data_IF_635475001096
#
_entry.id   IF_635475001096
#
_cell.length_a   1.000
_cell.length_b   1.000
_cell.length_c   1.000
_cell.angle_alpha   90.00
_cell.angle_beta   90.00
_cell.angle_gamma   90.00
#
_symmetry.space_group_name_H-M   'P 1'
#
loop_
_entity.id
_entity.type
_entity.pdbx_description
1 polymer ?
#
# COMPACT_ATOMS: atom_id res chain seq x y z
N UNK A 1 0.26 -3.46 63.57
CA UNK A 1 -0.53 -2.85 62.45
C UNK A 1 -0.04 -3.30 60.66
N UNK A 2 -0.45 -4.42 60.55
CA UNK A 2 -0.05 -4.53 59.03
C UNK A 2 -0.72 -3.51 58.25
N UNK A 3 -0.22 -2.34 56.97
CA UNK A 3 -0.69 -1.57 56.11
C UNK A 3 -0.92 -2.90 54.99
N UNK A 4 -1.70 -3.80 54.26
CA UNK A 4 -1.93 -4.04 53.31
C UNK A 4 -1.93 -3.37 52.28
N UNK A 5 -1.21 -3.04 51.87
CA UNK A 5 -1.24 -2.17 50.37
C UNK A 5 -2.17 -3.07 49.23
N UNK A 6 -3.32 -2.44 49.30
CA UNK A 6 -4.20 -3.46 48.10
C UNK A 6 -4.01 -2.70 46.77
N UNK A 7 -2.94 -2.92 46.14
CA UNK A 7 -3.03 -2.43 44.77
C UNK A 7 -3.63 -3.18 44.15
N UNK A 8 -5.24 -2.49 43.67
CA UNK A 8 -5.82 -2.47 43.13
C UNK A 8 -5.34 -2.64 41.38
N UNK A 9 -5.08 -3.78 41.00
CA UNK A 9 -4.72 -4.49 39.53
C UNK A 9 -6.37 -4.24 39.13
N UNK A 10 -6.25 -2.70 38.21
CA UNK A 10 -7.22 -2.60 36.96
C UNK A 10 -7.08 -3.76 36.32
N UNK A 11 -8.05 -4.34 35.93
CA UNK A 11 -7.42 -5.42 34.64
C UNK A 11 -7.20 -4.72 33.85
N UNK A 12 -5.95 -4.84 32.95
CA UNK A 12 -5.89 -4.25 31.57
C UNK A 12 -6.69 -5.33 30.73
N UNK A 13 -7.86 -4.41 30.71
CA UNK A 13 -8.55 -5.05 29.72
C UNK A 13 -8.14 -5.15 28.62
N UNK A 14 -8.11 -5.71 27.82
CA UNK A 14 -7.29 -6.34 26.34
C UNK A 14 -7.79 -5.20 25.41
N UNK A 15 -6.73 -4.47 25.17
CA UNK A 15 -7.26 -3.58 24.39
C UNK A 15 -7.29 -3.81 22.84
N UNK A 16 -8.39 -4.33 22.31
CA UNK A 16 -8.38 -4.73 20.85
C UNK A 16 -8.97 -3.82 20.31
N UNK A 17 -8.18 -3.67 18.51
CA UNK A 17 -8.18 -2.60 17.97
C UNK A 17 -9.26 -3.12 16.93
N UNK A 18 -10.81 -2.60 17.18
CA UNK A 18 -11.93 -3.06 16.33
C UNK A 18 -11.41 -3.12 14.99
N UNK A 19 -11.80 -3.87 13.58
CA UNK A 19 -12.02 -3.17 12.35
C UNK A 19 -12.66 -2.15 12.09
N UNK A 20 -12.17 -1.67 11.32
CA UNK A 20 -12.97 -0.15 10.84
C UNK A 20 -11.73 0.81 9.58
N UNK A 21 -11.88 2.19 9.27
CA UNK A 21 -11.42 2.78 7.98
C UNK A 21 -9.94 3.65 8.95
N UNK A 22 -9.05 3.42 8.39
CA UNK A 22 -7.87 4.19 8.14
C UNK A 22 -7.78 5.32 7.22
N UNK A 23 -7.30 6.64 7.74
CA UNK A 23 -7.28 7.22 6.57
C UNK A 23 -5.37 8.14 7.24
N UNK A 24 -4.21 7.26 6.09
CA UNK A 24 -3.30 7.76 5.90
C UNK A 24 -2.92 9.23 5.16
N UNK A 25 -2.12 9.85 5.06
CA UNK A 25 -1.44 11.14 4.73
C UNK A 25 -0.09 11.03 4.28
N UNK A 26 0.12 11.32 2.74
CA UNK A 26 1.21 11.39 2.95
C UNK A 26 2.31 12.27 2.87
N UNK A 27 3.35 12.41 3.79
CA UNK A 27 3.73 13.64 4.52
C UNK A 27 4.32 14.75 3.46
N UNK A 28 4.19 15.80 3.65
CA UNK A 28 4.74 16.87 2.48
C UNK A 28 3.91 16.86 1.38
N UNK A 29 2.98 16.42 0.94
CA UNK A 29 2.40 15.82 -0.16
C UNK A 29 3.15 14.68 -1.03
N UNK A 30 3.45 13.72 -0.21
CA UNK A 30 4.51 12.70 -0.66
C UNK A 30 4.28 12.30 -1.79
N UNK A 31 5.09 11.35 -2.42
CA UNK A 31 5.64 11.08 -3.67
C UNK A 31 5.87 9.94 -4.30
N UNK A 32 5.09 9.39 -5.13
CA UNK A 32 5.60 7.80 -6.16
C UNK A 32 5.76 7.64 -6.90
N UNK A 33 7.43 7.38 -8.11
CA UNK A 33 6.98 6.99 -8.99
C UNK A 33 6.52 5.94 -9.73
N UNK A 34 5.59 6.13 -10.89
CA UNK A 34 5.02 5.23 -11.71
C UNK A 34 5.67 5.19 -13.36
N UNK A 35 6.03 4.28 -14.03
CA UNK A 35 6.85 3.93 -14.80
C UNK A 35 5.40 3.39 -15.66
N UNK A 36 5.09 4.27 -17.18
CA UNK A 36 3.90 4.25 -17.55
C UNK A 36 4.78 3.48 -18.61
N UNK A 37 4.19 2.28 -19.43
CA UNK A 37 4.70 1.77 -20.63
C UNK A 37 4.05 3.01 -22.04
N UNK A 38 4.76 2.52 -23.12
CA UNK A 38 4.12 3.27 -24.54
C UNK A 38 2.45 2.97 -24.82
N UNK A 39 2.05 1.67 -24.34
CA UNK A 39 0.68 1.69 -24.44
C UNK A 39 -0.04 2.44 -23.31
N UNK A 40 0.55 2.38 -21.98
CA UNK A 40 -0.24 3.54 -21.67
C UNK A 40 -0.29 4.70 -21.79
N UNK A 41 0.57 5.65 -21.99
CA UNK A 41 1.04 6.64 -22.54
C UNK A 41 0.06 6.74 -23.83
N UNK A 42 -0.39 5.99 -25.05
CA UNK A 42 -0.88 5.90 -26.12
C UNK A 42 -2.87 5.79 -25.38
N UNK A 43 -3.12 5.20 -24.26
CA UNK A 43 -4.01 4.87 -24.01
C UNK A 43 -4.73 6.42 -23.18
N UNK A 44 -3.41 6.90 -22.80
CA UNK A 44 -4.29 8.22 -21.42
C UNK A 44 -4.63 9.35 -23.21
N UNK A 45 -3.61 9.37 -23.64
CA UNK A 45 -3.55 11.03 -24.19
C UNK A 45 -3.36 10.59 -25.60
N UNK A 46 -3.10 9.19 -26.47
CA UNK A 46 -2.81 9.56 -27.77
C UNK A 46 -1.16 9.24 -27.93
N UNK A 47 -0.44 9.36 -26.80
CA UNK A 47 1.07 9.65 -26.61
C UNK A 47 1.74 8.42 -27.19
N UNK A 48 2.82 8.28 -28.17
CA UNK A 48 3.88 7.47 -28.64
C UNK A 48 4.86 7.92 -27.79
N UNK A 49 5.30 7.38 -27.16
CA UNK A 49 6.35 7.83 -26.25
C UNK A 49 7.19 6.36 -25.50
N UNK A 50 8.43 6.38 -25.32
CA UNK A 50 9.16 5.32 -24.47
C UNK A 50 8.13 5.17 -23.27
N UNK A 51 8.40 3.81 -22.26
CA UNK A 51 8.54 3.72 -21.02
C UNK A 51 9.35 5.11 -20.52
N UNK A 52 8.27 5.75 -19.82
CA UNK A 52 8.56 7.47 -18.88
C UNK A 52 7.92 6.92 -17.41
N UNK A 53 8.61 7.28 -16.72
CA UNK A 53 8.48 7.49 -15.19
C UNK A 53 7.55 8.68 -14.82
N UNK A 54 6.76 8.80 -14.16
CA UNK A 54 6.24 10.07 -13.44
C UNK A 54 5.98 9.73 -12.19
N UNK A 55 5.95 11.33 -11.53
CA UNK A 55 5.73 11.16 -10.30
C UNK A 55 5.05 11.92 -9.84
N UNK A 56 3.40 10.76 -9.25
CA UNK A 56 2.37 11.17 -7.89
C UNK A 56 2.82 11.60 -7.29
N UNK A 57 1.59 12.57 -7.13
CA UNK A 57 1.32 12.91 -5.82
C UNK A 57 0.64 12.45 -4.53
N UNK A 58 1.05 12.69 -3.46
CA UNK A 58 -0.92 12.39 -2.80
C UNK A 58 -1.63 14.06 -2.79
N UNK A 59 -2.79 13.64 -2.97
CA UNK A 59 -3.78 14.53 -3.28
C UNK A 59 -5.34 14.39 -1.88
N UNK A 60 -5.33 15.35 -1.38
CA UNK A 60 -6.51 15.05 -0.45
C UNK A 60 -8.25 14.54 -1.01
N UNK A 61 -8.30 13.56 0.03
CA UNK A 61 -9.67 12.93 -0.52
C UNK A 61 -10.76 13.87 -0.18
N UNK A 62 -11.95 14.14 -0.61
CA UNK A 62 -12.74 15.04 -0.31
C UNK A 62 -13.85 14.35 1.26
N UNK A 63 -13.67 15.16 2.33
CA UNK A 63 -14.25 14.29 3.32
C UNK A 63 -13.72 13.76 4.48
N UNK A 64 -11.91 13.53 4.03
CA UNK A 64 -11.00 12.76 4.74
C UNK A 64 -9.75 14.24 5.34
N UNK A 65 -10.02 15.07 5.33
CA UNK A 65 -9.44 16.19 5.79
C UNK A 65 -7.56 16.09 5.15
N UNK A 66 -6.70 16.25 5.11
CA UNK A 66 -5.58 15.65 4.31
C UNK A 66 -4.99 14.51 4.22
N UNK A 67 -6.12 13.44 4.40
CA UNK A 67 -5.62 12.04 3.93
C UNK A 67 -5.91 11.88 2.86
N UNK A 68 -5.15 11.36 2.03
CA UNK A 68 -4.57 10.71 0.83
C UNK A 68 -5.06 9.54 0.50
N UNK A 69 -4.89 8.43 1.41
CA UNK A 69 -5.09 7.32 1.18
C UNK A 69 -5.92 6.53 2.19
N UNK A 70 -7.03 6.17 2.12
CA UNK A 70 -7.69 5.20 3.17
C UNK A 70 -7.93 3.88 2.95
N UNK A 71 -7.63 3.19 3.72
CA UNK A 71 -7.44 1.62 4.16
C UNK A 71 -8.56 0.96 5.47
N UNK A 72 -9.25 0.14 4.76
CA UNK A 72 -10.03 -0.77 5.96
C UNK A 72 -9.03 -1.77 6.72
N UNK A 73 -9.06 -1.82 8.07
CA UNK A 73 -8.87 -3.11 8.63
C UNK A 73 -10.29 -4.00 8.43
N UNK A 74 -10.09 -5.39 8.11
CA UNK A 74 -10.98 -6.18 7.88
C UNK A 74 -11.52 -6.78 9.23
N UNK A 75 -10.04 -7.33 9.63
CA UNK A 75 -10.08 -8.25 11.05
C UNK A 75 -9.78 -7.12 12.40
N UNK A 76 -10.00 -7.52 13.92
CA UNK A 76 -10.05 -6.81 14.77
C UNK A 76 -8.26 -7.53 15.22
N UNK A 77 -7.56 -6.90 15.85
CA UNK A 77 -6.71 -7.03 16.43
C UNK A 77 -6.24 -7.11 17.62
N UNK A 78 -6.38 -8.06 18.22
CA UNK A 78 -6.16 -8.55 19.97
C UNK A 78 -4.97 -8.24 20.35
N UNK A 79 -4.76 -7.36 21.11
CA UNK A 79 -3.27 -6.84 22.20
C UNK A 79 -2.83 -6.84 23.21
N UNK A 80 -3.39 -8.04 24.08
CA UNK A 80 -3.62 -8.29 25.44
C UNK A 80 -2.54 -7.70 26.28
N UNK A 81 -1.58 -7.16 25.65
CA UNK A 81 0.02 -7.07 26.71
C UNK A 81 0.86 -5.74 25.98
N UNK A 82 1.92 -5.36 26.32
CA UNK A 82 2.95 -4.93 25.79
C UNK A 82 3.81 -5.74 25.58
N UNK A 83 4.38 -6.13 24.29
CA UNK A 83 4.81 -6.82 23.31
C UNK A 83 3.96 -7.70 22.53
N UNK A 84 2.41 -7.53 22.35
CA UNK A 84 1.66 -8.43 21.86
C UNK A 84 1.63 -8.19 20.22
N UNK A 85 1.65 -8.95 19.30
CA UNK A 85 1.70 -8.76 18.06
C UNK A 85 0.26 -9.27 17.25
N UNK A 86 -0.12 -8.44 16.46
CA UNK A 86 -1.24 -9.30 15.59
C UNK A 86 -1.24 -8.88 14.38
N UNK A 87 -1.32 -9.97 13.49
CA UNK A 87 -1.72 -9.70 11.96
C UNK A 87 -3.16 -10.24 11.39
N UNK A 88 -3.07 -8.73 11.15
CA UNK A 88 -4.71 -8.39 10.54
C UNK A 88 -4.70 -8.13 8.55
N UNK A 89 -5.71 -8.79 8.46
CA UNK A 89 -6.12 -8.54 6.82
C UNK A 89 -6.47 -7.13 6.74
N UNK A 90 -6.30 -5.71 5.37
CA UNK A 90 -6.78 -4.90 5.23
C UNK A 90 -6.76 -4.20 3.66
N UNK A 91 -7.62 -3.79 3.08
CA UNK A 91 -8.12 -3.49 2.12
C UNK A 91 -7.94 -1.47 1.77
N UNK A 92 -7.71 -1.61 0.47
CA UNK A 92 -7.49 -0.07 0.26
C UNK A 92 -9.13 0.30 -0.46
N UNK A 93 -9.42 1.28 0.39
CA UNK A 93 -10.94 1.88 0.22
C UNK A 93 -10.87 3.11 -0.92
N UNK A 94 -9.95 3.88 -1.00
CA UNK A 94 -9.81 5.15 -1.24
C UNK A 94 -8.37 5.23 -1.45
N UNK A 95 -7.98 5.93 -2.46
CA UNK A 95 -6.37 6.73 -2.75
C UNK A 95 -6.82 8.02 -3.85
N UNK A 96 -6.24 9.28 -3.55
CA UNK A 96 -5.85 9.98 -4.27
C UNK A 96 -4.89 10.51 -4.88
N UNK A 97 -4.11 10.41 -5.89
CA UNK A 97 -3.04 10.99 -6.67
C UNK A 97 -2.98 11.51 -7.44
N UNK A 98 -1.93 12.73 -7.64
CA UNK A 98 -2.22 13.67 -8.92
C UNK A 98 -0.67 14.26 -9.12
N UNK A 99 -0.39 14.27 -10.48
CA UNK A 99 0.62 15.16 -11.48
C UNK A 99 0.08 15.89 -12.45
N UNK A 100 0.35 17.13 -12.38
CA UNK A 100 0.23 18.77 -12.74
C UNK A 100 1.45 19.08 -13.35
N UNK A 101 2.75 18.38 -13.45
CA UNK A 101 3.89 18.96 -13.88
C UNK A 101 4.05 18.41 -15.53
N UNK A 102 5.34 18.24 -15.56
CA UNK A 102 5.71 17.61 -17.24
C UNK A 102 5.75 16.55 -17.15
N UNK A 103 4.63 16.17 -18.30
CA UNK A 103 4.51 14.85 -18.58
C UNK A 103 4.12 14.28 -19.96
N UNK A 104 4.45 13.47 -21.20
CA UNK A 104 3.78 13.27 -21.93
C UNK A 104 2.51 13.64 -22.23
N UNK A 105 1.46 13.38 -21.50
CA UNK A 105 0.24 13.75 -21.74
C UNK A 105 -0.21 15.15 -21.33
N UNK A 106 0.30 16.43 -21.36
CA UNK A 106 0.84 17.84 -20.90
C UNK A 106 -0.03 18.76 -21.56
N UNK A 107 -0.86 18.94 -21.75
CA UNK A 107 -1.02 20.03 -20.84
C UNK A 107 -2.00 19.35 -19.55
N UNK A 108 -2.72 18.64 -20.18
CA UNK A 108 -3.72 17.37 -19.24
C UNK A 108 -2.77 17.01 -17.71
N UNK A 109 -4.11 16.66 -16.79
CA UNK A 109 -3.67 16.28 -15.23
C UNK A 109 -3.44 14.95 -15.22
N UNK A 110 -2.80 13.90 -14.90
CA UNK A 110 -2.84 12.73 -14.44
C UNK A 110 -3.24 12.85 -13.15
N UNK A 111 -4.89 12.23 -13.19
CA UNK A 111 -5.54 11.57 -11.70
C UNK A 111 -5.59 10.46 -11.21
N UNK A 112 -5.08 10.08 -10.16
CA UNK A 112 -4.76 8.31 -9.57
C UNK A 112 -6.18 8.25 -8.73
N UNK A 113 -6.85 7.15 -8.78
CA UNK A 113 -8.28 6.80 -7.88
C UNK A 113 -7.90 5.24 -7.61
N UNK A 114 -8.81 4.70 -6.26
CA UNK A 114 -8.38 3.29 -6.38
C UNK A 114 -9.39 2.81 -7.48
N UNK A 115 -9.12 1.68 -8.14
CA UNK A 115 -10.17 0.95 -9.05
C UNK A 115 -11.16 0.29 -8.35
N UNK A 116 -12.54 -0.18 -8.21
CA UNK A 116 -13.29 -1.08 -7.74
C UNK A 116 -13.06 -2.41 -7.08
N UNK A 117 -11.56 -2.92 -7.64
CA UNK A 117 -10.93 -3.94 -7.43
C UNK A 117 -9.97 -3.75 -6.23
N UNK A 118 -10.02 -3.97 -5.21
CA UNK A 118 -9.09 -4.25 -3.99
C UNK A 118 -8.69 -5.94 -3.83
N UNK A 119 -7.02 -5.90 -3.96
CA UNK A 119 -6.88 -7.36 -2.80
C UNK A 119 -6.41 -7.11 -1.75
N UNK A 120 -6.83 -7.58 -0.67
CA UNK A 120 -6.38 -7.88 0.74
C UNK A 120 -5.28 -7.93 0.57
N UNK A 121 -4.45 -7.17 1.61
CA UNK A 121 -2.93 -6.59 2.05
C UNK A 121 -3.14 -7.22 3.45
N UNK A 122 -2.09 -6.95 4.21
CA UNK A 122 -1.60 -7.47 5.13
C UNK A 122 -1.22 -5.90 6.33
N UNK A 123 -1.30 -5.96 7.56
CA UNK A 123 -0.84 -5.06 8.33
C UNK A 123 -0.49 -6.14 9.71
N UNK A 124 0.36 -6.17 10.33
CA UNK A 124 1.42 -6.35 11.28
C UNK A 124 1.36 -5.25 12.78
N UNK A 125 0.63 -5.19 13.82
CA UNK A 125 0.35 -4.23 15.09
C UNK A 125 0.80 -5.12 15.96
N UNK A 126 2.57 -3.96 16.37
CA UNK A 126 2.66 -4.34 17.85
C UNK A 126 2.46 -3.73 18.50
N UNK A 127 2.15 -3.66 19.96
CA UNK A 127 1.84 -3.20 21.11
C UNK A 127 3.33 -2.74 21.89
N UNK A 128 3.70 -1.65 22.14
CA UNK A 128 5.36 -1.10 22.33
C UNK A 128 5.15 -0.57 23.75
N UNK A 129 3.65 0.04 24.13
CA UNK A 129 3.26 0.70 25.59
C UNK A 129 1.78 0.98 25.40
N UNK A 130 1.45 1.11 27.11
CA UNK A 130 0.02 0.92 27.47
C UNK A 130 -0.66 2.12 26.44
N UNK A 131 -0.05 2.74 25.58
CA UNK A 131 -0.25 4.04 25.15
C UNK A 131 -0.74 3.88 23.58
N UNK A 132 -0.31 2.76 22.95
CA UNK A 132 -0.11 2.53 21.62
C UNK A 132 1.11 1.49 21.26
N UNK A 133 2.27 1.98 19.92
CA UNK A 133 2.15 1.00 19.34
C UNK A 133 3.10 1.00 17.92
N UNK A 134 3.80 -0.30 17.22
CA UNK A 134 3.91 0.43 15.97
C UNK A 134 3.36 -0.69 15.13
N UNK A 135 3.19 -0.13 13.64
CA UNK A 135 2.58 -0.88 13.13
C UNK A 135 3.38 -1.27 11.61
N UNK A 136 3.48 -1.97 10.58
CA UNK A 136 3.89 -1.85 9.65
C UNK A 136 2.48 -2.38 8.02
N UNK A 137 2.60 -2.73 7.16
CA UNK A 137 1.77 -2.94 6.49
C UNK A 137 2.00 -2.62 5.34
N UNK A 138 1.23 -4.10 4.06
CA UNK A 138 1.32 -3.75 2.74
C UNK A 138 0.04 -3.93 2.25
N UNK A 139 -0.25 -2.79 1.85
CA UNK A 139 -1.49 -2.58 0.76
C UNK A 139 -1.42 -2.92 -0.70
N UNK A 140 -1.37 -4.02 -1.18
CA UNK A 140 -2.22 -4.23 -2.66
C UNK A 140 -2.28 -2.78 -3.02
N UNK A 141 -2.27 -2.40 -4.09
CA UNK A 141 -3.04 -1.17 -5.03
C UNK A 141 -3.61 -1.30 -5.92
N UNK A 142 -4.96 -1.44 -6.71
CA UNK A 142 -5.15 -1.47 -8.31
C UNK A 142 -5.39 -0.39 -8.31
N UNK A 143 -5.01 0.71 -9.00
CA UNK A 143 -5.56 2.13 -9.35
C UNK A 143 -5.89 2.30 -10.85
N UNK A 144 -6.78 3.41 -10.98
CA UNK A 144 -6.98 4.00 -12.08
C UNK A 144 -6.20 5.21 -12.53
N UNK A 145 -4.93 5.49 -13.75
CA UNK A 145 -5.05 6.81 -13.65
C UNK A 145 -5.55 7.04 -15.26
N UNK A 146 -5.92 8.72 -14.71
CA UNK A 146 -6.91 9.07 -15.85
C UNK A 146 -5.79 10.42 -16.00
N UNK A 147 -5.88 10.33 -17.50
CA UNK A 147 -5.35 11.92 -17.61
C UNK A 147 -6.76 13.06 -18.09
N UNK A 148 -6.90 13.99 -17.49
CA UNK A 148 -7.68 14.86 -17.35
C UNK A 148 -7.45 16.16 -17.79
N UNK A 149 -8.66 16.76 -18.89
CA UNK A 149 -8.10 18.38 -19.44
C UNK A 149 -8.63 19.36 -18.29
N UNK A 150 -7.97 20.72 -18.83
CA UNK A 150 -8.54 21.93 -17.94
C UNK A 150 -10.21 21.68 -17.37
N UNK A 151 -11.18 21.21 -18.05
CA UNK A 151 -12.66 21.23 -18.06
C UNK A 151 -12.65 20.41 -17.23
N UNK A 152 -11.95 19.48 -16.77
CA UNK A 152 -12.38 18.34 -15.76
C UNK A 152 -12.91 17.16 -16.32
N UNK A 153 -13.03 17.05 -17.86
CA UNK A 153 -13.36 15.55 -18.71
C UNK A 153 -11.97 14.52 -18.56
N UNK A 154 -12.77 13.63 -18.41
CA UNK A 154 -11.18 12.34 -18.79
C UNK A 154 -10.87 12.12 -19.81
N UNK A 155 -10.20 12.51 -20.77
CA UNK A 155 -9.61 12.52 -21.84
C UNK A 155 -9.17 10.98 -22.24
N UNK A 156 -8.80 9.98 -21.00
CA UNK A 156 -8.37 8.57 -21.44
C UNK A 156 -7.82 8.42 -20.07
N UNK A 157 -7.61 6.62 -20.04
CA UNK A 157 -7.05 5.90 -18.54
C UNK A 157 -6.41 4.60 -19.27
N UNK A 158 -5.85 4.51 -18.00
CA UNK A 158 -5.06 2.98 -17.77
C UNK A 158 -5.07 2.38 -16.63
N UNK A 159 -5.00 1.47 -16.60
CA UNK A 159 -5.06 0.63 -15.17
C UNK A 159 -3.55 0.11 -14.65
N UNK A 160 -3.23 0.53 -13.19
CA UNK A 160 -1.69 -0.02 -13.26
C UNK A 160 -2.03 -0.71 -11.49
N UNK A 161 -1.41 -1.83 -11.05
CA UNK A 161 -1.35 -2.73 -10.09
C UNK A 161 -0.40 -2.51 -9.49
N UNK A 162 -0.04 -1.94 -8.09
CA UNK A 162 1.34 -2.26 -7.82
C UNK A 162 1.13 -2.49 -5.75
N UNK A 163 1.96 -2.12 -4.90
CA UNK A 163 1.72 -2.22 -3.14
C UNK A 163 2.29 -0.69 -3.14
N UNK A 164 1.81 -0.04 -1.47
CA UNK A 164 2.13 0.26 -0.69
C UNK A 164 2.66 -0.02 0.48
N UNK A 165 3.87 -0.04 0.84
CA UNK A 165 4.89 -0.57 1.67
C UNK A 165 5.13 0.05 2.66
N UNK A 166 4.26 0.36 4.03
CA UNK A 166 4.97 0.03 5.31
C UNK A 166 6.24 -0.64 5.46
N UNK A 167 7.31 -0.04 5.45
CA UNK A 167 8.46 -1.24 6.05
C UNK A 167 8.97 -0.64 7.26
N UNK A 168 8.46 0.63 7.46
CA UNK A 168 8.92 1.41 8.67
C UNK A 168 7.81 0.65 10.19
N UNK A 169 8.18 0.70 11.45
CA UNK A 169 7.85 0.71 12.71
C UNK A 169 7.13 1.85 12.58
N UNK A 170 6.08 2.25 11.98
CA UNK A 170 4.92 3.04 11.93
C UNK A 170 4.38 3.39 12.90
N UNK A 171 4.45 4.39 14.00
CA UNK A 171 3.55 4.86 15.30
C UNK A 171 2.37 4.89 14.97
N UNK A 172 1.98 4.46 16.50
CA UNK A 172 0.51 4.38 16.76
C UNK A 172 -0.34 5.03 17.85
N UNK A 173 -1.58 5.11 18.02
CA UNK A 173 -2.12 5.27 19.68
C UNK A 173 -3.24 5.42 19.67
N UNK A 174 -3.43 5.03 21.03
CA UNK A 174 -5.26 4.72 21.52
C UNK A 174 -5.61 6.31 21.80
N UNK A 175 -5.03 7.53 22.23
CA UNK A 175 -5.59 8.64 22.46
C UNK A 175 -4.78 9.52 21.15
N UNK A 176 -6.06 10.42 20.07
CA UNK A 176 -5.37 11.04 19.34
C UNK A 176 -5.08 12.40 19.90
N UNK A 177 -4.32 13.43 19.22
CA UNK A 177 -4.40 14.54 19.04
C UNK A 177 -6.04 15.14 19.40
N UNK A 178 -6.08 16.50 20.30
CA UNK A 178 -7.57 16.92 20.78
C UNK A 178 -7.92 17.95 19.07
N UNK A 179 -6.82 17.91 18.26
CA UNK A 179 -7.30 19.00 17.00
C UNK A 179 -6.91 18.06 15.90
N UNK A 180 -7.20 18.23 14.51
CA UNK A 180 -6.78 17.72 13.57
C UNK A 180 -6.41 15.99 12.85
N UNK A 181 -6.28 15.65 13.96
CA UNK A 181 -6.97 13.54 13.26
C UNK A 181 -8.57 13.36 13.30
N UNK A 182 -9.11 12.64 12.07
CA UNK A 182 -10.41 12.08 12.41
C UNK A 182 -10.78 11.40 13.39
N UNK A 183 -11.18 11.45 13.78
CA UNK A 183 -11.82 10.83 15.46
C UNK A 183 -12.36 9.67 15.28
N UNK A 184 -12.03 8.47 15.02
CA UNK A 184 -12.26 7.21 14.48
C UNK A 184 -11.72 6.43 15.49
N UNK A 185 -12.55 5.61 16.14
CA UNK A 185 -12.48 4.41 16.87
C UNK A 185 -12.04 4.39 18.18
N UNK A 186 -10.82 3.38 18.64
CA UNK A 186 -10.34 3.78 19.95
C UNK A 186 -8.76 3.63 19.83
N UNK A 187 -8.14 3.78 18.10
CA UNK A 187 -6.35 3.69 18.12
C UNK A 187 -6.56 4.63 16.59
N UNK A 188 -5.75 5.20 16.49
CA UNK A 188 -4.89 5.92 15.30
C UNK A 188 -4.10 5.86 14.87
N UNK A 189 -3.41 5.02 13.50
CA UNK A 189 -2.44 4.79 12.93
C UNK A 189 -1.38 6.39 12.71
N UNK A 190 0.09 6.45 12.88
CA UNK A 190 0.67 7.39 12.43
C UNK A 190 0.49 9.01 13.59
N UNK A 191 0.18 8.40 14.87
CA UNK A 191 0.29 9.33 15.73
C UNK A 191 1.48 8.71 17.17
N UNK A 192 2.32 9.52 17.36
CA UNK A 192 3.37 9.13 18.36
C UNK A 192 2.26 8.33 19.81
N UNK A 193 2.65 7.64 20.49
CA UNK A 193 1.79 7.35 21.28
C UNK A 193 2.70 7.90 22.49
N UNK A 194 3.59 8.98 22.62
CA UNK A 194 4.75 9.62 23.56
C UNK A 194 3.97 11.16 23.77
N UNK A 195 3.97 11.75 22.35
CA UNK A 195 3.53 12.99 22.11
C UNK A 195 2.12 13.34 22.02
N UNK A 196 1.83 12.17 21.11
CA UNK A 196 0.51 12.84 21.30
C UNK A 196 0.06 13.25 20.13
N UNK A 197 1.45 13.81 19.39
CA UNK A 197 0.99 14.36 18.07
C UNK A 197 1.01 13.19 16.78
N UNK A 198 0.90 14.20 15.57
CA UNK A 198 0.82 13.05 13.97
C UNK A 198 2.47 13.17 14.05
N UNK A 199 2.78 11.75 13.70
CA UNK A 199 3.92 11.03 13.08
C UNK A 199 4.09 11.68 11.70
N UNK A 200 5.27 12.66 11.17
CA UNK A 200 5.06 12.75 9.72
C UNK A 200 6.28 12.71 8.92
N UNK A 201 6.75 11.21 9.27
CA UNK A 201 7.26 10.51 8.46
C UNK A 201 7.31 9.06 8.34
N UNK A 202 7.70 8.89 6.82
CA UNK A 202 7.98 7.57 6.81
C UNK A 202 9.13 7.06 7.22
N UNK A 203 9.73 6.00 7.24
CA UNK A 203 11.03 5.62 8.39
C UNK A 203 11.10 4.58 7.87
N UNK A 204 12.05 4.62 6.25
CA UNK A 204 12.98 2.96 6.23
C UNK A 204 14.18 2.64 6.98
N UNK A 205 13.64 1.55 7.66
CA UNK A 205 14.54 1.05 8.37
C UNK A 205 15.03 1.51 9.84
N UNK A 206 16.16 2.10 10.01
CA UNK A 206 16.41 2.93 11.42
C UNK A 206 16.63 4.23 10.67
N UNK A 207 15.93 5.10 9.27
CA UNK A 207 16.20 6.36 9.17
C UNK A 207 14.81 6.68 8.50
N UNK A 208 14.58 7.96 9.25
CA UNK A 208 13.82 9.37 9.05
C UNK A 208 14.04 9.12 7.55
N UNK A 209 12.90 9.11 6.63
CA UNK A 209 13.15 9.53 5.50
C UNK A 209 12.00 10.76 5.20
N UNK A 210 12.19 11.55 4.15
CA UNK A 210 10.94 12.62 3.51
C UNK A 210 10.00 11.38 3.03
N UNK A 211 8.86 11.36 2.69
CA UNK A 211 7.58 10.56 2.32
C UNK A 211 7.65 9.93 1.10
N UNK A 212 8.53 10.49 0.07
CA UNK A 212 9.38 10.31 -1.19
C UNK A 212 9.46 8.69 -1.77
N UNK A 213 9.37 7.53 -0.84
CA UNK A 213 9.89 6.72 -0.97
C UNK A 213 8.75 5.42 -0.63
N UNK A 214 7.02 5.78 -0.42
CA UNK A 214 6.45 4.47 0.07
C UNK A 214 6.09 3.67 -0.84
N UNK A 215 6.07 3.73 -1.69
CA UNK A 215 5.59 3.04 -3.24
C UNK A 215 6.72 2.25 -4.05
N UNK A 216 6.48 0.73 -4.00
CA UNK A 216 7.22 0.36 -4.63
C UNK A 216 6.02 -0.67 -5.99
N UNK A 217 6.85 0.09 -6.67
CA UNK A 217 5.86 -0.96 -8.39
C UNK A 217 6.91 -2.58 -8.00
N UNK A 218 5.79 -3.19 -8.41
CA UNK A 218 6.02 -4.69 -8.31
C UNK A 218 7.31 -5.19 -8.82
N UNK A 219 8.08 -6.34 -8.75
CA UNK A 219 9.58 -6.53 -9.89
C UNK A 219 8.59 -6.55 -11.04
N UNK A 220 9.38 -5.86 -12.17
CA UNK A 220 8.83 -6.60 -13.13
C UNK A 220 9.86 -8.15 -13.45
N UNK A 221 8.61 -9.50 -13.49
CA UNK A 221 8.59 -10.32 -13.69
C UNK A 221 10.08 -10.48 -14.90
N UNK A 222 11.44 -11.05 -14.61
CA UNK A 222 12.24 -11.18 -15.63
C UNK A 222 11.72 -11.81 -16.90
N UNK A 223 11.08 -11.11 -17.76
CA UNK A 223 10.89 -12.09 -19.09
C UNK A 223 12.03 -12.97 -19.14
N UNK A 224 11.34 -13.96 -18.97
CA UNK A 224 12.15 -15.10 -19.75
C UNK A 224 12.21 -15.14 -20.85
N UNK A 225 13.43 -14.60 -21.89
CA UNK A 225 13.11 -14.32 -23.21
C UNK A 225 12.76 -15.44 -23.60
N UNK A 226 11.61 -16.00 -24.72
CA UNK A 226 11.73 -17.38 -24.92
C UNK A 226 12.60 -17.87 -25.57
N UNK A 227 13.17 -19.16 -24.78
CA UNK A 227 14.23 -20.04 -25.55
C UNK A 227 14.14 -20.30 -26.84
N UNK A 228 14.50 -20.23 -27.69
CA UNK A 228 14.52 -20.39 -29.09
C UNK A 228 14.10 -22.11 -29.09
N UNK A 229 13.35 -22.18 -29.48
CA UNK A 229 12.92 -23.95 -29.80
C UNK A 229 14.12 -24.19 -31.08
N UNK A 230 14.85 -24.77 -30.91
CA UNK A 230 15.51 -25.12 -32.27
C UNK A 230 14.58 -26.56 -32.66
N UNK A 231 14.42 -26.31 -33.50
CA UNK A 231 13.76 -27.19 -34.52
C UNK A 231 14.47 -28.55 -34.55
N UNK A 232 15.69 -28.95 -33.74
CA UNK A 232 16.62 -29.67 -34.12
C UNK A 232 16.53 -30.94 -32.50
N UNK A 233 16.09 -32.10 -32.49
CA UNK A 233 16.02 -33.00 -32.22
C UNK A 233 14.77 -33.94 -30.92
N UNK A 234 13.91 -34.33 -32.28
CA UNK A 234 13.04 -35.88 -31.99
C UNK A 234 14.20 -36.79 -31.31
N UNK A 235 14.40 -37.00 -29.95
CA UNK A 235 14.83 -37.70 -29.47
C UNK A 235 14.58 -38.23 -28.00
N UNK A 236 14.14 -39.30 -27.88
CA UNK A 236 13.69 -39.94 -26.85
C UNK A 236 13.84 -39.82 -25.43
N UNK A 237 13.52 -39.03 -24.62
CA UNK A 237 14.02 -39.41 -23.02
C UNK A 237 13.12 -39.63 -22.81
N UNK A 238 13.54 -41.23 -22.24
CA UNK A 238 12.63 -42.14 -20.60
C UNK A 238 12.66 -41.19 -19.49
N UNK A 239 11.27 -41.49 -19.21
CA UNK A 239 10.97 -40.76 -18.12
C UNK A 239 11.20 -41.52 -16.73
N UNK A 240 12.66 -41.11 -16.07
CA UNK A 240 13.07 -42.37 -14.90
C UNK A 240 12.06 -41.66 -13.74
N UNK A 241 11.53 -42.07 -13.10
CA UNK A 241 10.85 -41.89 -11.84
C UNK A 241 11.87 -41.57 -10.58
N UNK A 242 11.65 -40.05 -10.16
CA UNK A 242 11.61 -40.00 -8.67
C UNK A 242 12.25 -38.34 -8.27
N UNK A 243 11.76 -37.65 -7.60
CA UNK A 243 11.90 -36.33 -6.42
C UNK A 243 10.55 -35.92 -5.88
N UNK A 244 10.36 -36.16 -4.79
CA UNK A 244 9.74 -35.35 -4.17
C UNK A 244 10.45 -33.45 -3.72
N UNK A 245 9.17 -32.58 -3.94
CA UNK A 245 8.98 -31.43 -2.70
C UNK A 245 9.65 -30.67 -3.69
N UNK A 246 9.30 -29.56 -3.81
CA UNK A 246 8.62 -27.93 -3.62
C UNK A 246 8.12 -27.30 -4.11
N UNK A 247 6.18 -26.84 -3.29
CA UNK A 247 5.94 -26.00 -3.92
C UNK A 247 6.47 -24.52 -4.12
N UNK A 248 6.93 -24.54 -5.44
CA UNK A 248 7.19 -23.43 -6.21
C UNK A 248 5.68 -22.45 -6.49
N UNK A 249 5.07 -21.63 -5.89
CA UNK A 249 4.11 -21.04 -6.65
C UNK A 249 4.96 -20.14 -8.17
N UNK A 250 4.25 -21.54 -9.22
CA UNK A 250 3.91 -21.29 -10.38
C UNK A 250 3.67 -20.34 -10.80
N UNK A 251 3.92 -18.69 -11.24
CA UNK A 251 3.13 -18.05 -12.03
C UNK A 251 2.70 -19.18 -13.36
N UNK A 252 1.11 -18.93 -13.36
CA UNK A 252 0.36 -19.66 -14.58
C UNK A 252 0.16 -18.36 -15.37
N UNK A 253 1.19 -18.58 -16.01
CA UNK A 253 0.69 -17.23 -17.97
C UNK A 253 -0.10 -18.47 -18.46
N UNK A 254 -1.40 -18.02 -18.56
CA UNK A 254 -2.10 -18.69 -19.35
C UNK A 254 -1.92 -17.71 -20.62
N UNK A 255 -1.46 -18.37 -21.79
CA UNK A 255 -0.78 -17.87 -23.19
C UNK A 255 -1.99 -18.14 -24.55
N UNK A 256 -3.02 -17.25 -24.46
CA UNK A 256 -3.90 -17.38 -25.72
C UNK A 256 -3.39 -17.51 -27.23
N UNK A 257 -3.15 -18.26 -27.50
CA UNK A 257 -3.06 -18.92 -28.74
C UNK A 257 -3.64 -18.33 -29.64
N UNK A 258 -3.44 -17.21 -30.59
CA UNK A 258 -3.83 -16.71 -31.47
C UNK A 258 -3.96 -17.44 -32.68
N UNK A 259 -4.32 -18.14 -33.23
CA UNK A 259 -4.12 -18.71 -34.48
C UNK A 259 -4.25 -17.89 -35.76
N UNK A 260 -3.51 -17.48 -36.95
CA UNK A 260 -4.05 -17.08 -38.00
C UNK A 260 -4.01 -18.32 -39.36
#
# INVERSE_FOLDING_TARGET
MCLVTALCSLALSAQNIPPGDDVWDSLGGGSTDVTLTSADWLALCGASVPDTAVQLKGFNIPGLGTGDTSVERIDAANLPGIGSTARISIQLKALSLVNDGAHPCSPNTLRVKADSHQEKGTMTITKTSAAGGTFFATVPVNAVIEAVNSSGAVIGSTTVSGSLDDESASPWSYNPPSSGAPVAGPWYPGVDPVTKLPVRVCRIGKKILPARHCYRPRPKCKAISPVPVDTASAAAIEIGTDIDVIAVETCTLTAQTTTN
#
